data_IF_624422686763
#
_entry.id   IF_624422686763
#
_cell.length_a   1.000
_cell.length_b   1.000
_cell.length_c   1.000
_cell.angle_alpha   90.00
_cell.angle_beta   90.00
_cell.angle_gamma   90.00
#
_symmetry.space_group_name_H-M   'P 1'
#
loop_
_entity.id
_entity.type
_entity.pdbx_description
1 polymer ?
#
# COMPACT_ATOMS: atom_id res chain seq x y z
N UNK A 1 40.54 -34.14 -29.51
CA UNK A 1 39.24 -33.09 -30.51
C UNK A 1 38.81 -34.18 -31.37
N UNK A 2 38.82 -35.48 -30.90
CA UNK A 2 37.44 -36.33 -32.00
C UNK A 2 36.51 -36.26 -31.13
N UNK A 3 36.45 -36.62 -29.93
CA UNK A 3 35.61 -36.77 -28.73
C UNK A 3 33.87 -35.82 -29.03
N UNK A 4 34.65 -34.50 -29.16
CA UNK A 4 33.77 -33.12 -29.32
C UNK A 4 32.67 -33.14 -30.40
N UNK A 5 34.02 -33.39 -31.46
CA UNK A 5 33.16 -33.40 -33.01
C UNK A 5 32.28 -34.64 -32.85
N UNK A 6 32.49 -35.95 -32.63
CA UNK A 6 31.24 -37.12 -32.42
C UNK A 6 30.52 -36.73 -31.61
N UNK A 7 30.13 -36.09 -30.46
CA UNK A 7 29.43 -35.50 -29.56
C UNK A 7 28.62 -34.55 -30.06
N UNK A 8 29.32 -33.93 -30.89
CA UNK A 8 27.99 -32.72 -31.87
C UNK A 8 27.61 -33.34 -32.95
N UNK A 9 28.04 -33.90 -33.64
CA UNK A 9 27.07 -34.99 -34.32
C UNK A 9 25.99 -35.86 -33.82
N UNK A 10 26.93 -36.53 -33.14
CA UNK A 10 25.49 -37.42 -32.17
C UNK A 10 24.31 -36.27 -31.68
N UNK A 11 24.54 -35.24 -31.15
CA UNK A 11 23.61 -34.19 -30.84
C UNK A 11 22.70 -33.72 -31.82
N UNK A 12 23.29 -33.40 -33.01
CA UNK A 12 22.61 -32.86 -34.42
C UNK A 12 21.66 -34.06 -34.70
N UNK A 13 22.41 -35.47 -34.67
CA UNK A 13 21.40 -36.36 -35.23
C UNK A 13 20.36 -36.92 -34.43
N UNK A 14 20.20 -36.62 -33.23
CA UNK A 14 19.56 -36.95 -31.96
C UNK A 14 18.26 -35.76 -32.04
N UNK A 15 18.92 -34.47 -32.35
CA UNK A 15 18.02 -33.43 -32.41
C UNK A 15 17.07 -33.68 -33.81
N UNK A 16 17.96 -34.09 -34.59
CA UNK A 16 17.41 -34.34 -36.10
C UNK A 16 15.95 -35.30 -35.56
N UNK A 17 16.16 -36.90 -34.96
CA UNK A 17 15.41 -37.29 -35.06
C UNK A 17 14.07 -37.47 -33.96
N UNK A 18 14.55 -36.50 -32.60
CA UNK A 18 13.35 -36.21 -32.05
C UNK A 18 12.51 -35.53 -32.82
N UNK A 19 13.14 -34.26 -33.89
CA UNK A 19 12.17 -33.40 -34.61
C UNK A 19 10.63 -34.50 -35.53
N UNK A 20 11.64 -35.59 -36.11
CA UNK A 20 10.61 -37.00 -37.11
C UNK A 20 10.06 -37.15 -36.36
N UNK A 21 10.06 -37.64 -34.92
CA UNK A 21 9.54 -38.41 -33.64
C UNK A 21 8.19 -37.84 -33.41
N UNK A 22 8.25 -36.15 -33.78
CA UNK A 22 7.43 -35.38 -33.04
C UNK A 22 5.36 -35.91 -33.74
N UNK A 23 4.86 -35.72 -32.42
CA UNK A 23 3.48 -35.99 -33.23
C UNK A 23 3.49 -34.98 -34.12
N UNK A 24 2.41 -34.74 -34.89
CA UNK A 24 1.78 -34.09 -35.70
C UNK A 24 0.73 -33.16 -34.56
N UNK A 25 0.16 -31.99 -35.04
CA UNK A 25 -0.34 -31.00 -34.33
C UNK A 25 -1.35 -31.48 -34.46
N UNK A 26 -2.07 -32.40 -35.21
CA UNK A 26 -3.48 -32.98 -35.46
C UNK A 26 -3.62 -33.65 -34.41
N UNK A 27 -2.69 -34.45 -33.89
CA UNK A 27 -2.82 -35.69 -33.05
C UNK A 27 -3.57 -35.18 -31.42
N UNK A 28 -4.48 -36.38 -31.49
CA UNK A 28 -5.35 -36.22 -30.36
C UNK A 28 -4.84 -36.27 -28.87
N UNK A 29 -3.95 -36.89 -28.88
CA UNK A 29 -2.66 -36.61 -27.75
C UNK A 29 -1.93 -35.36 -27.26
N UNK A 30 -1.62 -34.25 -28.51
CA UNK A 30 -1.06 -32.96 -28.47
C UNK A 30 -2.08 -32.10 -28.54
N UNK A 31 -3.42 -32.37 -28.99
CA UNK A 31 -4.72 -31.26 -28.81
C UNK A 31 -5.00 -31.69 -27.61
N UNK A 32 -5.50 -32.77 -26.61
CA UNK A 32 -6.04 -32.67 -25.19
C UNK A 32 -5.04 -31.89 -24.38
N UNK A 33 -3.69 -32.33 -24.49
CA UNK A 33 -2.52 -31.62 -23.94
C UNK A 33 -2.30 -29.99 -24.42
N UNK A 34 -3.12 -29.95 -24.98
CA UNK A 34 -2.68 -28.52 -25.52
C UNK A 34 -3.92 -28.01 -24.87
N UNK A 35 -5.26 -28.28 -24.90
CA UNK A 35 -6.41 -27.88 -24.34
C UNK A 35 -6.64 -27.79 -22.96
N UNK A 36 -5.77 -28.96 -22.30
CA UNK A 36 -5.61 -28.68 -20.64
C UNK A 36 -4.62 -27.83 -19.98
N UNK A 37 -3.48 -27.44 -20.68
CA UNK A 37 -2.90 -26.39 -20.68
C UNK A 37 -3.22 -24.88 -20.81
N UNK A 38 -4.56 -25.06 -22.01
CA UNK A 38 -4.68 -23.36 -21.85
C UNK A 38 -6.09 -23.23 -21.37
N UNK A 39 -6.66 -24.41 -20.56
CA UNK A 39 -7.70 -24.29 -18.99
C UNK A 39 -7.00 -23.99 -18.09
N UNK A 40 -5.41 -24.59 -17.78
CA UNK A 40 -4.52 -24.14 -16.70
C UNK A 40 -4.00 -22.62 -16.54
N UNK A 41 -3.65 -21.94 -18.10
CA UNK A 41 -3.63 -20.76 -18.33
C UNK A 41 -4.74 -19.87 -18.56
N UNK A 42 -6.04 -20.00 -18.58
CA UNK A 42 -7.07 -19.51 -18.08
C UNK A 42 -7.76 -19.31 -16.93
N UNK A 43 -7.36 -20.40 -16.15
CA UNK A 43 -7.75 -20.09 -14.53
C UNK A 43 -6.88 -19.52 -13.92
N UNK A 44 -5.18 -19.49 -14.37
CA UNK A 44 -3.75 -18.74 -13.63
C UNK A 44 -4.50 -17.28 -14.11
N UNK A 45 -4.72 -17.13 -15.57
CA UNK A 45 -5.38 -15.42 -15.89
C UNK A 45 -6.82 -14.92 -14.75
N UNK A 46 -7.75 -15.56 -14.79
CA UNK A 46 -8.50 -15.45 -13.61
C UNK A 46 -8.18 -14.93 -12.53
N UNK A 47 -7.20 -15.72 -11.25
CA UNK A 47 -7.02 -15.67 -10.06
C UNK A 47 -5.81 -14.52 -10.42
N UNK A 48 -5.13 -14.38 -11.30
CA UNK A 48 -4.46 -13.13 -11.12
C UNK A 48 -4.86 -11.78 -11.67
N UNK A 49 -6.23 -11.47 -12.46
CA UNK A 49 -6.58 -10.83 -12.42
C UNK A 49 -7.56 -10.32 -10.97
N UNK A 50 -8.31 -11.65 -10.46
CA UNK A 50 -8.61 -11.58 -9.25
C UNK A 50 -8.33 -11.00 -7.55
N UNK A 51 -6.42 -11.33 -8.11
CA UNK A 51 -5.91 -10.87 -7.05
C UNK A 51 -5.45 -9.34 -6.92
N UNK A 52 -5.45 -9.13 -8.23
CA UNK A 52 -5.16 -7.19 -8.73
C UNK A 52 -6.35 -6.72 -8.33
N UNK A 53 -7.35 -7.44 -8.79
CA UNK A 53 -8.64 -6.54 -8.47
C UNK A 53 -8.52 -6.11 -6.69
N UNK A 54 -8.56 -6.89 -6.03
CA UNK A 54 -8.79 -7.50 -4.56
C UNK A 54 -7.43 -6.33 -4.09
N UNK A 55 -6.24 -6.10 -4.78
CA UNK A 55 -5.19 -5.18 -4.50
C UNK A 55 -5.46 -3.94 -4.47
N UNK A 56 -5.95 -3.29 -5.76
CA UNK A 56 -6.06 -2.29 -5.92
C UNK A 56 -7.45 -1.91 -5.20
N UNK A 57 -8.36 -2.42 -5.07
CA UNK A 57 -9.58 -2.09 -3.30
C UNK A 57 -9.17 -1.71 -2.20
N UNK A 58 -8.08 -2.62 -2.00
CA UNK A 58 -7.27 -2.43 -0.58
C UNK A 58 -6.08 -1.65 -0.31
N UNK A 59 -5.86 -1.20 -1.58
CA UNK A 59 -4.91 0.55 -2.04
C UNK A 59 -5.73 1.14 -1.51
N UNK A 60 -6.90 1.17 -3.04
CA UNK A 60 -8.32 2.46 -2.50
C UNK A 60 -8.74 2.76 -0.84
N UNK A 61 -8.70 1.50 -0.68
CA UNK A 61 -9.04 1.73 0.70
C UNK A 61 -8.70 2.49 2.12
N UNK A 62 -7.44 1.42 2.03
CA UNK A 62 -5.94 2.64 2.72
C UNK A 62 -5.87 3.84 2.64
N UNK A 63 -5.68 4.12 0.95
CA UNK A 63 -5.33 5.50 0.99
C UNK A 63 -7.01 6.42 1.09
N UNK A 64 -7.83 6.08 0.95
CA UNK A 64 -8.57 6.53 1.74
C UNK A 64 -8.88 7.00 3.11
N UNK A 65 -8.44 5.62 4.04
CA UNK A 65 -8.30 6.02 5.30
C UNK A 65 -7.40 6.72 6.00
N UNK A 66 -6.10 6.66 5.26
CA UNK A 66 -5.43 7.62 5.67
C UNK A 66 -5.67 8.98 5.66
N UNK A 67 -6.70 9.42 4.40
CA UNK A 67 -6.89 10.87 4.21
C UNK A 67 -8.04 11.13 4.82
N UNK A 68 -8.69 10.33 5.62
CA UNK A 68 -9.82 10.67 6.84
C UNK A 68 -8.84 10.55 8.09
N UNK A 69 -8.16 9.68 8.56
CA UNK A 69 -7.28 10.14 9.25
C UNK A 69 -6.38 11.43 9.33
N UNK A 70 -5.53 12.09 8.13
CA UNK A 70 -5.01 13.41 8.52
C UNK A 70 -6.17 14.55 8.51
N UNK A 71 -7.30 14.47 7.97
CA UNK A 71 -8.22 15.23 8.13
C UNK A 71 -8.66 15.37 9.35
N UNK A 72 -8.99 14.52 10.48
CA UNK A 72 -9.15 14.18 11.73
C UNK A 72 -7.86 14.87 12.41
N UNK A 73 -6.72 14.60 12.31
CA UNK A 73 -5.62 15.47 12.84
C UNK A 73 -5.37 16.46 12.58
N UNK A 74 -5.37 16.90 11.48
CA UNK A 74 -5.57 18.64 11.23
C UNK A 74 -6.94 19.34 12.27
N UNK A 75 -7.84 18.65 12.26
CA UNK A 75 -8.93 18.87 12.56
C UNK A 75 -8.90 19.05 14.21
N UNK A 76 -8.74 17.86 14.89
CA UNK A 76 -7.79 18.06 16.54
C UNK A 76 -6.69 19.27 16.76
N UNK A 77 -5.80 19.24 15.88
CA UNK A 77 -4.80 20.40 15.47
C UNK A 77 -5.19 21.65 15.79
N UNK A 78 -6.30 22.08 15.05
CA UNK A 78 -7.29 23.09 15.25
C UNK A 78 -7.94 23.27 16.55
N UNK A 79 -8.58 22.42 16.68
CA UNK A 79 -8.96 22.40 18.37
C UNK A 79 -8.04 22.71 19.64
N UNK A 80 -7.35 21.91 19.19
CA UNK A 80 -6.25 21.64 20.70
C UNK A 80 -5.47 23.51 20.56
N UNK A 81 -5.21 23.91 19.19
CA UNK A 81 -4.68 25.15 18.99
C UNK A 81 -5.49 26.52 19.71
N UNK A 82 -6.78 26.19 19.26
CA UNK A 82 -8.07 27.64 19.92
C UNK A 82 -7.85 26.81 21.44
N UNK A 83 -8.10 25.92 21.71
CA UNK A 83 -8.21 25.74 23.51
C UNK A 83 -7.33 26.61 23.82
N UNK A 84 -6.18 26.17 23.53
CA UNK A 84 -5.01 26.88 24.64
C UNK A 84 -4.72 28.05 24.23
N UNK A 85 -5.22 29.11 23.15
CA UNK A 85 -5.76 30.19 22.83
C UNK A 85 -6.40 30.86 23.77
N UNK A 86 -7.63 30.27 24.23
CA UNK A 86 -8.94 30.48 25.38
C UNK A 86 -8.28 30.21 26.40
N UNK A 87 -7.39 29.19 26.87
CA UNK A 87 -6.68 28.85 28.19
C UNK A 87 -5.69 29.89 28.74
N UNK A 88 -4.65 30.17 27.07
CA UNK A 88 -4.29 31.17 28.22
C UNK A 88 -4.36 32.97 27.97
N UNK A 89 -5.97 32.83 27.14
CA UNK A 89 -6.56 33.90 27.66
C UNK A 89 -7.18 34.52 28.94
N UNK A 90 -7.79 33.11 29.48
CA UNK A 90 -8.31 33.00 30.43
C UNK A 90 -7.56 33.55 31.88
N UNK A 91 -6.19 32.58 31.59
CA UNK A 91 -4.79 32.64 32.94
C UNK A 91 -4.61 34.25 32.54
N UNK A 92 -4.59 35.04 31.53
CA UNK A 92 -4.32 36.41 31.46
C UNK A 92 -5.59 37.16 32.15
N UNK A 93 -6.86 36.93 31.99
CA UNK A 93 -7.31 37.65 32.79
C UNK A 93 -7.65 37.42 34.22
N UNK A 94 -7.20 36.11 34.41
CA UNK A 94 -7.15 35.92 36.18
C UNK A 94 -5.88 37.00 36.62
N UNK A 95 -4.57 36.00 36.04
CA UNK A 95 -3.65 37.22 36.64
C UNK A 95 -3.83 38.79 36.59
N UNK A 96 -4.66 39.18 35.75
CA UNK A 96 -4.64 40.45 36.35
C UNK A 96 -5.69 40.93 37.02
N UNK A 97 -7.04 40.03 37.12
CA UNK A 97 -7.90 40.55 38.35
C UNK A 97 -6.68 39.87 39.84
N UNK A 98 -6.08 39.28 39.50
CA UNK A 98 -5.26 39.25 41.34
C UNK A 98 -4.14 40.17 41.30
N UNK A 99 -3.55 41.04 40.07
CA UNK A 99 -2.82 41.94 40.27
C UNK A 99 -3.89 43.22 41.02
N UNK A 100 -4.78 43.52 40.00
CA UNK A 100 -5.94 44.50 40.41
C UNK A 100 -6.29 44.34 42.41
N UNK A 101 -6.76 43.12 42.18
CA UNK A 101 -6.82 42.95 43.86
C UNK A 101 -5.96 43.32 44.52
N UNK A 102 -4.47 43.21 44.30
CA UNK A 102 -3.60 43.22 45.25
C UNK A 102 -2.84 44.74 45.44
N UNK A 103 -3.93 45.61 43.94
CA UNK A 103 -3.07 47.30 44.25
C UNK A 103 -4.24 47.88 44.83
N UNK A 104 -5.17 46.99 44.71
CA UNK A 104 -6.69 48.04 45.74
C UNK A 104 -6.22 47.63 46.93
N UNK A 105 -5.93 46.25 47.15
CA UNK A 105 -5.63 46.50 48.62
C UNK A 105 -4.47 46.67 49.28
N UNK A 106 -3.13 47.24 48.53
CA UNK A 106 -2.27 47.88 48.88
C UNK A 106 -2.81 49.54 48.66
N UNK A 107 -3.56 50.19 48.14
CA UNK A 107 -4.31 51.85 48.35
C UNK A 107 -4.70 51.27 49.19
N UNK A 108 -5.79 50.51 49.53
CA UNK A 108 -6.31 50.59 51.13
C UNK A 108 -5.84 50.86 51.92
N UNK A 109 -4.22 49.82 52.21
CA UNK A 109 -4.04 50.08 53.37
C UNK A 109 -2.55 51.64 53.39
N UNK A 110 -2.49 52.68 52.44
CA UNK A 110 -1.85 53.13 52.08
C UNK A 110 -3.02 54.63 52.51
N UNK A 111 -4.27 54.27 52.31
CA UNK A 111 -5.23 55.63 53.24
C UNK A 111 -5.73 55.48 54.32
N UNK A 112 -5.10 54.46 54.84
CA UNK A 112 -5.65 54.42 56.74
C UNK A 112 -4.04 54.52 56.78
#
# INVERSE_FOLDING_TARGET
MTDRLKAATEARAAALARFRDRPAADDPVVVARKAERAQIAREREIRVAAREQARLEAEAQRAAEAEAERERQAAEEIRAAEEKVAQAAAARLEQKAQRDARYAARKAKARR
#
